data_IF_191637716498
#
_entry.id   IF_191637716498
#
_cell.length_a   1.000
_cell.length_b   1.000
_cell.length_c   1.000
_cell.angle_alpha   90.00
_cell.angle_beta   90.00
_cell.angle_gamma   90.00
#
_symmetry.space_group_name_H-M   'P 1'
#
loop_
_entity.id
_entity.type
_entity.pdbx_description
1 polymer ?
#
# COMPACT_ATOMS: atom_id res chain seq x y z
N UNK A 1 14.68 -0.70 -7.95
CA UNK A 1 15.87 -0.54 -7.53
C UNK A 1 16.73 0.38 -8.39
N UNK A 2 17.57 0.68 -8.18
CA UNK A 2 18.93 1.37 -8.80
C UNK A 2 19.47 0.16 -9.94
N UNK A 3 19.67 0.66 -11.00
CA UNK A 3 20.55 -0.38 -12.14
C UNK A 3 22.34 -0.43 -11.44
N UNK A 4 22.64 -1.47 -11.16
CA UNK A 4 23.73 -1.63 -10.34
C UNK A 4 23.84 -1.13 -9.42
N UNK A 5 22.96 -1.26 -8.65
CA UNK A 5 23.03 -1.31 -7.29
C UNK A 5 22.90 -2.46 -5.95
N UNK A 6 22.85 -3.68 -6.86
CA UNK A 6 23.21 -5.10 -6.46
C UNK A 6 24.15 -5.67 -7.28
N UNK A 7 25.27 -6.78 -6.98
CA UNK A 7 25.94 -6.66 -7.59
C UNK A 7 26.07 -8.32 -7.62
N UNK A 8 24.25 -8.89 -7.99
CA UNK A 8 23.97 -9.70 -8.61
C UNK A 8 22.84 -9.74 -9.41
N UNK A 9 22.39 -10.62 -10.32
CA UNK A 9 20.99 -10.79 -11.27
C UNK A 9 20.02 -10.46 -9.71
N UNK A 10 18.98 -9.82 -10.85
CA UNK A 10 17.60 -9.33 -10.17
C UNK A 10 16.53 -9.92 -10.70
N UNK A 11 15.22 -10.75 -10.28
CA UNK A 11 14.35 -11.24 -10.38
C UNK A 11 13.64 -10.07 -11.09
N UNK A 12 13.88 -9.28 -12.01
CA UNK A 12 13.00 -7.62 -11.91
C UNK A 12 11.71 -8.15 -13.20
N UNK A 13 10.92 -7.60 -13.42
CA UNK A 13 9.73 -7.65 -14.65
C UNK A 13 10.53 -6.76 -15.44
N UNK A 14 11.07 -5.64 -15.28
CA UNK A 14 11.78 -5.25 -16.40
C UNK A 14 12.37 -3.89 -15.76
N UNK A 15 13.14 -2.85 -16.86
CA UNK A 15 14.12 -1.96 -16.24
C UNK A 15 13.36 -0.91 -17.00
N UNK A 16 13.42 0.15 -16.50
CA UNK A 16 12.62 1.45 -16.99
C UNK A 16 13.70 2.70 -16.04
N UNK A 17 13.86 3.87 -16.89
CA UNK A 17 14.64 4.96 -16.30
C UNK A 17 15.87 4.73 -15.61
N UNK A 18 16.55 3.54 -15.77
CA UNK A 18 17.95 3.31 -14.67
C UNK A 18 17.67 2.87 -13.56
N UNK A 19 16.11 2.08 -13.67
CA UNK A 19 15.98 1.51 -12.12
C UNK A 19 15.31 -0.31 -12.44
N UNK A 20 15.82 -1.18 -12.00
CA UNK A 20 15.12 -2.63 -12.39
C UNK A 20 13.46 -1.94 -11.44
N UNK A 21 12.50 -2.76 -12.17
CA UNK A 21 10.98 -2.40 -11.62
C UNK A 21 10.48 -3.96 -11.07
N UNK A 22 9.72 -3.83 -10.59
CA UNK A 22 9.09 -5.30 -9.65
C UNK A 22 7.62 -5.04 -9.89
N UNK A 23 7.06 -5.34 -10.75
CA UNK A 23 5.16 -4.96 -11.12
C UNK A 23 4.66 -6.30 -10.46
N UNK A 24 4.07 -6.05 -9.27
CA UNK A 24 2.90 -6.70 -8.15
C UNK A 24 1.61 -6.45 -8.58
N UNK A 25 1.13 -5.39 -9.18
CA UNK A 25 -0.09 -4.91 -9.37
C UNK A 25 -0.52 -5.19 -11.03
N UNK A 26 -1.85 -5.20 -11.14
CA UNK A 26 -2.22 -4.82 -12.36
C UNK A 26 -2.22 -3.66 -12.88
N UNK A 27 -1.90 -3.35 -14.63
CA UNK A 27 -2.35 -1.91 -14.96
C UNK A 27 -3.16 -1.29 -14.66
N UNK A 28 -3.45 0.40 -14.44
CA UNK A 28 -4.19 0.63 -14.42
C UNK A 28 -5.29 0.77 -15.34
N UNK A 29 -4.78 0.77 -16.51
CA UNK A 29 -6.60 0.66 -17.43
C UNK A 29 -7.19 -0.45 -17.19
N UNK A 30 -6.20 -2.00 -16.42
CA UNK A 30 -7.22 -3.16 -16.38
C UNK A 30 -8.11 -3.00 -15.29
N UNK A 31 -7.23 -1.86 -14.08
CA UNK A 31 -8.61 -1.21 -12.67
C UNK A 31 -9.31 -0.52 -13.29
N UNK A 32 -9.06 0.52 -14.34
CA UNK A 32 -10.45 0.43 -14.76
C UNK A 32 -12.03 0.27 -15.64
N UNK A 33 -11.36 -0.74 -16.11
CA UNK A 33 -12.17 -1.78 -16.65
C UNK A 33 -12.73 -2.73 -15.66
N UNK A 34 -12.13 -3.16 -14.64
CA UNK A 34 -12.56 -4.07 -13.48
C UNK A 34 -13.67 -3.14 -12.78
N UNK A 35 -13.11 -1.92 -12.59
CA UNK A 35 -14.20 -0.91 -11.57
C UNK A 35 -15.97 -0.50 -12.12
N UNK A 36 -15.81 -0.19 -13.96
CA UNK A 36 -16.48 -0.17 -14.77
C UNK A 36 -17.47 -1.79 -14.65
N UNK A 37 -16.87 -2.32 -14.65
CA UNK A 37 -17.71 -4.34 -14.86
C UNK A 37 -18.11 -4.30 -13.55
N UNK A 38 -17.96 -4.02 -12.39
CA UNK A 38 -18.15 -4.14 -11.10
C UNK A 38 -19.29 -3.46 -10.59
N UNK A 39 -19.43 -2.17 -11.01
CA UNK A 39 -20.16 -0.56 -11.01
C UNK A 39 -21.61 -1.38 -11.87
N UNK A 40 -21.27 -1.83 -12.83
CA UNK A 40 -22.88 -2.46 -14.00
C UNK A 40 -23.25 -3.29 -13.27
N UNK A 41 -22.22 -4.31 -12.89
CA UNK A 41 -23.09 -5.90 -11.88
C UNK A 41 -23.70 -5.36 -10.80
N UNK A 42 -23.13 -4.30 -9.94
CA UNK A 42 -23.76 -4.16 -8.75
C UNK A 42 -24.92 -2.74 -9.04
N UNK A 43 -24.64 -2.79 -10.38
CA UNK A 43 -26.14 -1.57 -10.78
C UNK A 43 -25.74 0.01 -9.59
N UNK A 44 -24.69 0.47 -9.99
CA UNK A 44 -24.00 1.63 -8.88
C UNK A 44 -23.66 2.56 -9.93
N UNK A 45 -23.98 3.62 -9.65
CA UNK A 45 -23.12 4.17 -10.36
C UNK A 45 -21.85 5.29 -10.24
N UNK A 46 -20.70 5.27 -10.83
CA UNK A 46 -19.34 5.81 -10.15
C UNK A 46 -18.53 6.40 -11.27
N UNK A 47 -18.28 7.53 -10.89
CA UNK A 47 -16.92 8.35 -11.47
C UNK A 47 -15.44 8.28 -10.87
N UNK A 48 -15.03 7.80 -12.29
CA UNK A 48 -13.39 7.99 -11.90
C UNK A 48 -12.72 9.11 -11.93
N UNK A 49 -11.54 8.96 -11.44
CA UNK A 49 -10.41 10.20 -12.06
C UNK A 49 -10.41 9.95 -13.67
N UNK A 50 -10.38 8.85 -14.25
CA UNK A 50 -10.04 8.46 -15.70
C UNK A 50 -11.35 9.28 -16.33
N UNK A 51 -12.45 9.39 -15.67
CA UNK A 51 -13.41 10.21 -16.35
C UNK A 51 -13.74 11.33 -16.28
N UNK A 52 -13.15 11.85 -15.25
CA UNK A 52 -12.91 13.36 -15.20
C UNK A 52 -11.48 14.44 -15.72
N UNK A 53 -12.14 15.28 -16.10
CA UNK A 53 -11.22 16.31 -16.91
C UNK A 53 -10.23 16.84 -15.40
N UNK A 54 -8.74 17.36 -16.18
CA UNK A 54 -8.24 17.66 -15.18
C UNK A 54 -9.01 19.29 -14.31
N UNK A 55 -9.72 19.57 -14.77
CA UNK A 55 -9.97 21.15 -14.24
C UNK A 55 -11.46 20.44 -12.93
N UNK A 56 -12.19 19.50 -13.29
CA UNK A 56 -12.54 18.46 -12.29
C UNK A 56 -11.95 17.94 -11.03
N UNK A 57 -11.07 17.07 -11.30
CA UNK A 57 -10.05 16.78 -10.33
C UNK A 57 -10.00 17.67 -9.78
N UNK A 58 -9.09 18.73 -10.30
CA UNK A 58 -8.83 20.11 -9.15
C UNK A 58 -10.07 20.79 -8.74
N UNK A 59 -11.00 20.42 -8.62
CA UNK A 59 -12.22 21.29 -8.24
C UNK A 59 -12.50 20.18 -6.78
N UNK A 60 -12.56 19.29 -7.39
CA UNK A 60 -12.86 18.08 -6.26
C UNK A 60 -11.94 17.69 -5.52
N UNK A 61 -10.81 17.55 -5.28
CA UNK A 61 -9.91 17.68 -4.30
C UNK A 61 -9.12 18.65 -4.01
N UNK A 62 -9.57 19.61 -4.42
CA UNK A 62 -8.35 21.09 -3.68
C UNK A 62 -7.32 21.88 -4.21
N UNK A 63 -6.65 20.68 -5.03
CA UNK A 63 -5.62 20.67 -5.84
C UNK A 63 -5.64 21.70 -6.96
N UNK A 64 -4.15 22.30 -6.97
CA UNK A 64 -3.56 22.86 -8.27
C UNK A 64 -4.22 22.17 -9.41
N UNK A 65 -4.24 23.04 -10.38
CA UNK A 65 -3.94 21.99 -11.72
C UNK A 65 -3.01 21.35 -12.23
N UNK A 66 -1.55 21.75 -12.24
CA UNK A 66 -0.52 20.64 -11.91
C UNK A 66 -0.74 19.38 -11.48
N UNK A 67 -0.88 19.93 -10.11
CA UNK A 67 -1.03 18.52 -9.40
C UNK A 67 -2.43 17.75 -9.77
N UNK A 68 -2.99 18.12 -10.30
CA UNK A 68 -4.65 17.58 -10.51
C UNK A 68 -4.23 16.81 -11.71
N UNK A 69 -3.29 17.16 -12.64
CA UNK A 69 -2.78 16.47 -13.91
C UNK A 69 -1.78 15.37 -13.62
N UNK A 70 -0.87 15.67 -12.52
CA UNK A 70 -0.04 14.62 -11.94
C UNK A 70 -0.84 13.46 -10.82
N UNK A 71 -1.78 13.84 -10.28
CA UNK A 71 -2.75 12.77 -9.80
C UNK A 71 -3.58 12.06 -10.78
N UNK A 72 -3.77 12.54 -12.28
CA UNK A 72 -4.41 11.46 -12.96
C UNK A 72 -3.32 10.84 -14.26
N UNK A 73 -1.91 11.06 -13.63
CA UNK A 73 -0.85 10.01 -13.96
C UNK A 73 -0.67 8.55 -13.26
N UNK A 74 -1.61 7.91 -12.82
CA UNK A 74 -2.01 6.88 -12.21
C UNK A 74 -1.49 5.69 -12.88
N UNK A 75 -0.39 4.73 -12.17
CA UNK A 75 0.36 3.27 -13.03
C UNK A 75 -1.38 2.19 -12.16
N UNK A 76 -1.41 2.50 -11.04
CA UNK A 76 -2.32 1.39 -10.51
C UNK A 76 -3.28 1.16 -9.62
N UNK A 77 -3.44 2.53 -9.48
CA UNK A 77 -4.55 2.72 -9.03
C UNK A 77 -5.83 4.16 -9.69
N UNK A 78 -6.85 3.69 -9.69
CA UNK A 78 -8.28 4.37 -9.97
C UNK A 78 -9.05 5.34 -8.25
N UNK A 79 -9.10 6.32 -8.30
CA UNK A 79 -9.70 6.87 -7.32
C UNK A 79 -11.33 7.16 -8.11
N UNK A 80 -12.22 7.10 -7.25
CA UNK A 80 -13.40 7.39 -7.62
C UNK A 80 -14.46 7.40 -6.38
N UNK A 81 -15.98 7.83 -6.94
CA UNK A 81 -16.63 8.16 -6.35
C UNK A 81 -17.64 7.36 -6.58
N UNK A 82 -18.30 7.08 -5.48
CA UNK A 82 -19.67 6.35 -5.95
C UNK A 82 -20.73 7.63 -5.69
N UNK A 83 -21.56 8.30 -6.82
CA UNK A 83 -22.37 8.78 -6.87
C UNK A 83 -23.86 8.69 -6.61
N UNK A 84 -24.11 6.95 -6.29
CA UNK A 84 -25.46 6.59 -5.46
C UNK A 84 -25.52 7.00 -4.23
N UNK A 85 -26.15 7.86 -3.18
CA UNK A 85 -26.30 7.88 -1.92
C UNK A 85 -26.71 6.64 -0.68
N UNK A 86 -26.88 5.69 -1.66
CA UNK A 86 -27.03 4.44 -0.90
C UNK A 86 -26.08 3.64 -0.25
N UNK A 87 -25.94 3.70 1.18
CA UNK A 87 -24.81 2.84 1.72
C UNK A 87 -24.82 1.68 1.48
N UNK A 88 -25.86 1.20 1.14
CA UNK A 88 -26.08 -0.75 0.64
C UNK A 88 -25.54 -0.35 -0.79
N UNK A 89 -25.49 0.16 -1.61
CA UNK A 89 -24.78 0.57 -2.89
C UNK A 89 -23.38 -0.10 -3.01
N UNK A 90 -23.45 1.21 -2.80
CA UNK A 90 -21.35 1.29 -2.01
C UNK A 90 -20.93 0.28 -1.40
N UNK A 91 -22.04 -0.92 -0.80
CA UNK A 91 -21.48 -2.12 0.02
C UNK A 91 -21.24 -3.29 -1.02
N UNK A 92 -22.44 -3.33 -1.68
CA UNK A 92 -22.43 -3.93 -2.72
C UNK A 92 -21.35 -3.92 -4.33
N UNK A 93 -21.07 -2.55 -4.24
CA UNK A 93 -19.36 -2.34 -5.26
C UNK A 93 -18.46 -2.97 -5.16
N UNK A 94 -18.19 -2.85 -3.26
CA UNK A 94 -16.99 -2.94 -2.45
C UNK A 94 -16.93 -4.45 -2.84
N UNK A 95 -17.75 -5.54 -2.81
CA UNK A 95 -17.78 -6.53 -2.12
C UNK A 95 -17.44 -7.40 -3.86
N UNK A 96 -18.02 -6.69 -5.05
CA UNK A 96 -18.13 -7.06 -5.82
C UNK A 96 -16.76 -6.75 -6.15
N UNK A 97 -16.25 -5.75 -6.32
CA UNK A 97 -14.46 -5.26 -6.33
C UNK A 97 -13.73 -6.16 -5.80
N UNK A 98 -13.88 -6.57 -4.67
CA UNK A 98 -13.06 -7.55 -3.62
C UNK A 98 -13.07 -9.15 -4.66
N UNK A 99 -14.39 -9.35 -4.44
CA UNK A 99 -14.65 -10.56 -5.32
C UNK A 99 -13.86 -10.58 -6.79
N UNK A 100 -13.76 -9.63 -7.50
CA UNK A 100 -13.06 -9.52 -8.63
C UNK A 100 -11.35 -9.59 -8.41
N UNK A 101 -11.05 -9.66 -7.08
CA UNK A 101 -9.36 -9.26 -6.91
C UNK A 101 -8.60 -7.91 -6.77
N UNK A 102 -10.07 -7.20 -6.84
CA UNK A 102 -9.17 -6.07 -6.20
C UNK A 102 -9.23 -5.28 -4.58
N UNK A 103 -8.20 -4.65 -4.61
CA UNK A 103 -8.79 -4.12 -3.02
C UNK A 103 -9.55 -2.59 -2.95
N UNK A 104 -10.51 -2.22 -1.66
CA UNK A 104 -11.16 -1.20 -1.94
C UNK A 104 -10.57 -0.57 -0.71
N UNK A 105 -10.67 0.63 -0.72
CA UNK A 105 -10.21 1.49 0.69
C UNK A 105 -10.77 3.32 0.60
N UNK A 106 -10.98 3.71 1.41
CA UNK A 106 -11.84 5.19 1.48
C UNK A 106 -10.86 6.00 1.71
N UNK A 107 -10.45 7.07 1.49
CA UNK A 107 -9.33 8.08 1.59
C UNK A 107 -10.31 9.29 0.99
N UNK A 108 -10.87 10.34 2.41
CA UNK A 108 -11.36 11.74 2.15
C UNK A 108 -12.38 11.06 1.52
N UNK A 109 -12.83 12.01 0.61
CA UNK A 109 -14.19 12.17 -0.82
C UNK A 109 -14.33 10.99 -1.28
N UNK A 110 -12.81 9.97 -1.88
CA UNK A 110 -12.89 9.11 -2.99
C UNK A 110 -12.18 7.73 -2.08
N UNK A 111 -13.08 6.97 -2.77
CA UNK A 111 -12.72 5.57 -3.31
C UNK A 111 -11.58 4.91 -3.99
N UNK A 112 -10.90 4.36 -3.51
CA UNK A 112 -9.67 3.89 -4.13
C UNK A 112 -10.29 2.54 -4.83
N UNK A 113 -9.71 2.01 -6.06
CA UNK A 113 -9.77 0.63 -6.64
C UNK A 113 -8.22 0.67 -7.05
N UNK A 114 -7.92 -0.56 -6.38
CA UNK A 114 -6.11 -0.91 -7.39
C UNK A 114 -6.11 -2.65 -7.02
N UNK A 115 -5.74 -3.18 -8.07
CA UNK A 115 -4.97 -4.58 -8.27
C UNK A 115 -4.55 -4.91 -6.80
N UNK A 116 -4.30 -6.50 -6.55
CA UNK A 116 -4.02 -6.58 -5.23
C UNK A 116 -2.36 -6.65 -5.29
N UNK A 117 -1.76 -5.29 -4.65
CA UNK A 117 -0.40 -5.08 -4.63
C UNK A 117 -0.14 -5.61 -2.91
N UNK A 118 -0.15 -6.67 -2.58
CA UNK A 118 0.46 -7.07 -1.51
C UNK A 118 1.71 -5.88 -1.02
N UNK A 119 1.22 -4.86 -0.26
CA UNK A 119 2.48 -3.80 0.42
C UNK A 119 3.30 -4.62 1.33
N UNK A 120 3.50 -5.62 1.73
CA UNK A 120 3.76 -6.16 2.70
C UNK A 120 5.23 -7.57 2.15
N UNK A 121 4.55 -7.99 0.50
CA UNK A 121 5.33 -8.88 -0.75
C UNK A 121 6.20 -8.22 -1.18
N UNK A 122 6.23 -6.71 -1.01
CA UNK A 122 6.93 -5.69 -1.77
C UNK A 122 8.22 -5.40 -0.59
N UNK A 123 7.75 -5.22 0.56
CA UNK A 123 8.50 -5.33 1.29
C UNK A 123 9.43 -6.66 1.78
N UNK A 124 9.11 -8.15 2.02
CA UNK A 124 9.65 -9.18 1.78
C UNK A 124 10.30 -9.40 0.72
N UNK A 125 10.32 -8.94 -0.56
CA UNK A 125 11.07 -9.05 -1.77
C UNK A 125 12.44 -8.23 -1.45
N UNK A 126 11.88 -6.97 -0.86
CA UNK A 126 13.10 -5.77 -0.78
C UNK A 126 14.23 -6.68 0.35
N UNK A 127 13.21 -6.65 1.64
CA UNK A 127 14.01 -7.18 2.53
C UNK A 127 15.30 -8.49 2.19
N UNK A 128 14.37 -9.21 1.07
CA UNK A 128 15.66 -10.81 0.37
C UNK A 128 16.47 -10.47 -0.33
N UNK A 129 16.02 -8.92 -0.86
CA UNK A 129 17.40 -8.57 -2.03
C UNK A 129 18.81 -7.80 -1.26
N UNK A 130 18.19 -7.02 0.23
CA UNK A 130 19.19 -6.27 0.78
C UNK A 130 19.92 -7.34 2.35
N UNK A 131 19.19 -8.23 2.59
CA UNK A 131 19.59 -9.34 3.25
C UNK A 131 21.00 -10.17 2.99
N UNK A 132 20.87 -10.45 1.34
CA UNK A 132 22.16 -10.75 1.18
C UNK A 132 23.29 -10.91 1.21
N UNK A 133 23.83 -11.51 2.35
CA UNK A 133 24.91 -11.52 2.42
C UNK A 133 25.45 -10.40 3.98
N UNK A 134 24.45 -10.02 4.37
CA UNK A 134 24.46 -8.78 5.66
C UNK A 134 23.09 -8.86 6.13
N UNK A 135 22.94 -8.78 7.58
CA UNK A 135 21.96 -8.84 8.18
C UNK A 135 21.37 -7.14 8.19
N UNK A 136 19.75 -7.36 8.18
CA UNK A 136 18.91 -6.03 7.65
C UNK A 136 17.62 -5.84 8.62
N UNK A 137 17.72 -4.89 9.21
CA UNK A 137 16.73 -4.18 10.14
C UNK A 137 15.16 -3.39 9.42
N UNK A 138 14.80 -3.83 9.32
CA UNK A 138 13.19 -3.23 8.38
C UNK A 138 12.43 -2.03 9.49
N UNK A 139 12.45 -0.90 8.96
CA UNK A 139 11.00 -0.32 9.48
C UNK A 139 10.24 0.22 8.76
N UNK A 140 9.00 0.30 9.36
CA UNK A 140 7.68 0.24 9.06
C UNK A 140 7.08 1.57 9.43
N UNK A 141 6.30 3.21 9.22
CA UNK A 141 5.73 3.72 9.28
C UNK A 141 4.12 3.66 8.63
N UNK A 142 3.36 3.84 9.58
CA UNK A 142 1.90 3.86 9.13
C UNK A 142 0.92 4.23 9.87
N UNK A 143 -0.34 4.97 9.44
CA UNK A 143 -1.36 6.03 10.34
C UNK A 143 -2.43 4.98 9.72
N UNK A 144 -2.69 3.98 9.15
CA UNK A 144 -4.12 3.66 8.20
C UNK A 144 -4.12 2.11 8.54
N UNK A 145 -5.35 1.54 8.83
CA UNK A 145 -5.61 0.06 8.21
C UNK A 145 -5.26 -0.36 7.00
N UNK A 146 -4.97 0.48 6.09
CA UNK A 146 -4.44 -0.08 5.03
C UNK A 146 -2.42 -0.39 4.63
N UNK A 147 -1.99 0.59 5.65
CA UNK A 147 -0.61 0.08 6.19
C UNK A 147 -0.37 -1.02 7.06
N UNK A 148 -1.15 -2.22 7.07
CA UNK A 148 -1.33 -3.19 7.95
C UNK A 148 -0.92 -4.58 7.84
N UNK A 149 -0.52 -4.57 6.35
CA UNK A 149 0.31 -5.49 5.48
C UNK A 149 1.90 -5.03 5.48
N UNK A 150 2.40 -3.85 5.23
CA UNK A 150 3.09 -3.40 5.78
C UNK A 150 4.04 -3.39 6.76
N UNK A 151 3.03 -2.89 8.16
CA UNK A 151 3.56 -3.15 9.57
C UNK A 151 3.77 -4.29 10.07
N UNK A 152 3.28 -5.12 9.55
CA UNK A 152 2.82 -7.00 10.05
C UNK A 152 4.36 -7.78 9.45
N UNK A 153 4.89 -6.73 8.44
CA UNK A 153 6.04 -7.82 7.74
C UNK A 153 7.71 -7.25 8.07
N UNK A 154 7.03 -6.12 8.74
CA UNK A 154 8.75 -5.06 9.44
C UNK A 154 9.19 -5.43 10.74
N UNK A 155 10.66 -5.78 11.18
CA UNK A 155 10.69 -5.99 12.40
C UNK A 155 10.53 -4.89 12.93
N UNK A 156 10.42 -3.61 12.83
CA UNK A 156 10.17 -2.08 13.97
C UNK A 156 8.81 -1.80 12.94
N UNK A 157 8.12 -1.92 13.53
CA UNK A 157 6.44 -1.28 13.08
C UNK A 157 6.53 0.41 13.55
N UNK A 158 5.93 1.11 13.44
CA UNK A 158 5.71 2.65 14.52
C UNK A 158 4.48 2.78 13.66
N UNK A 159 3.54 3.19 14.46
CA UNK A 159 2.10 3.67 13.96
C UNK A 159 1.93 5.20 14.46
N UNK A 160 1.88 5.67 13.67
CA UNK A 160 1.15 7.38 13.69
C UNK A 160 -0.42 7.20 13.65
N UNK A 161 -0.90 7.84 14.88
CA UNK A 161 -1.73 8.06 15.67
C UNK A 161 -2.66 9.14 14.58
N UNK A 162 -3.85 8.93 13.44
CA UNK A 162 -4.71 10.22 12.91
C UNK A 162 -5.48 10.21 14.11
N UNK A 163 -5.71 11.67 14.44
CA UNK A 163 -6.55 12.05 14.97
C UNK A 163 -6.78 12.02 16.57
N UNK A 164 -6.79 10.97 16.90
CA UNK A 164 -6.53 10.29 18.19
C UNK A 164 -5.43 9.42 18.34
N UNK A 165 -5.55 9.65 20.26
CA UNK A 165 -3.64 8.89 20.87
C UNK A 165 -4.12 7.27 20.33
N UNK A 166 -4.97 6.80 19.97
CA UNK A 166 -5.62 5.23 19.93
C UNK A 166 -5.00 5.34 18.02
N UNK A 167 -4.47 4.30 17.95
CA UNK A 167 -4.00 4.49 16.22
C UNK A 167 -5.39 3.62 15.60
N UNK A 168 -5.25 3.17 14.76
CA UNK A 168 -6.15 2.12 13.79
C UNK A 168 -6.61 1.09 14.62
N UNK A 169 -7.96 0.44 14.80
CA UNK A 169 -8.07 -0.65 16.05
C UNK A 169 -7.34 -1.72 15.16
N UNK A 170 -7.78 -1.83 13.72
CA UNK A 170 -7.14 -3.36 13.37
C UNK A 170 -5.45 -3.58 13.14
N UNK A 171 -4.82 -2.40 13.16
CA UNK A 171 -3.53 -2.37 13.16
C UNK A 171 -2.93 -2.99 14.48
N UNK A 172 -3.57 -1.96 15.68
CA UNK A 172 -3.00 -2.31 17.23
C UNK A 172 -3.22 -3.39 17.67
N UNK A 173 -5.10 -3.88 17.03
CA UNK A 173 -4.89 -5.46 17.86
C UNK A 173 -4.18 -6.66 16.55
N UNK A 174 -3.83 -6.31 15.72
CA UNK A 174 -2.80 -7.34 14.28
C UNK A 174 -1.74 -6.74 14.56
N UNK A 175 -1.01 -6.17 15.34
CA UNK A 175 0.31 -5.67 15.16
C UNK A 175 0.77 -5.23 16.51
N UNK A 176 0.51 -6.08 17.81
CA UNK A 176 0.67 -5.56 19.24
C UNK A 176 2.41 -5.18 19.50
N UNK A 177 3.13 -5.49 18.56
CA UNK A 177 4.82 -5.21 18.70
C UNK A 177 4.76 -3.66 18.30
N UNK A 178 3.60 -3.17 17.74
CA UNK A 178 4.21 -1.50 17.08
C UNK A 178 4.20 -0.71 17.94
N UNK A 179 4.82 0.27 17.94
CA UNK A 179 5.20 0.88 18.82
C UNK A 179 4.34 2.67 18.36
N UNK A 180 3.43 3.02 19.07
CA UNK A 180 2.72 3.94 18.71
C UNK A 180 3.11 5.60 19.30
N UNK A 181 3.15 5.84 17.77
CA UNK A 181 3.92 7.63 18.21
C UNK A 181 2.88 8.49 19.60
N UNK A 182 3.37 9.57 20.23
CA UNK A 182 2.64 10.16 20.56
C UNK A 182 2.04 10.95 20.17
N UNK A 183 1.85 11.39 19.00
CA UNK A 183 1.24 12.11 18.16
C UNK A 183 1.81 12.18 16.86
N UNK A 184 0.64 12.63 15.99
CA UNK A 184 1.44 12.86 14.46
C UNK A 184 2.20 13.41 13.90
N UNK A 185 2.82 14.51 15.02
CA UNK A 185 3.77 15.62 14.38
C UNK A 185 4.83 15.05 13.99
N UNK A 186 5.47 15.77 12.85
CA UNK A 186 6.80 14.73 12.76
C UNK A 186 7.99 14.57 13.45
N UNK A 187 8.38 15.40 14.95
CA UNK A 187 8.93 15.26 15.78
C UNK A 187 8.61 14.35 16.75
N UNK A 188 6.97 13.72 17.23
CA UNK A 188 6.72 12.48 18.15
C UNK A 188 6.95 10.94 17.24
N UNK A 189 6.96 10.73 16.26
CA UNK A 189 7.24 9.83 15.28
C UNK A 189 8.83 9.88 15.38
N UNK A 190 9.02 10.45 14.46
CA UNK A 190 10.25 10.26 14.57
C UNK A 190 11.22 10.19 16.10
N UNK A 191 11.11 11.00 17.49
CA UNK A 191 11.50 10.24 18.58
C UNK A 191 11.28 9.12 18.42
N UNK A 192 9.57 8.27 18.06
CA UNK A 192 9.52 6.88 18.61
C UNK A 192 10.14 6.02 17.69
N UNK A 193 10.49 6.61 16.12
CA UNK A 193 11.31 5.53 15.28
C UNK A 193 12.72 5.38 15.83
N UNK A 194 13.27 6.36 16.26
CA UNK A 194 14.62 6.13 17.19
C UNK A 194 14.46 5.27 18.28
N UNK A 195 13.74 5.77 19.50
CA UNK A 195 13.72 4.62 20.21
C UNK A 195 13.17 3.14 19.67
N UNK A 196 12.88 2.94 19.17
CA UNK A 196 12.31 1.72 18.64
C UNK A 196 13.76 0.82 17.78
N UNK A 197 14.51 1.62 17.07
CA UNK A 197 15.57 1.12 16.45
C UNK A 197 16.21 0.64 17.63
N UNK A 198 16.79 1.60 18.38
CA UNK A 198 18.07 1.89 19.50
C UNK A 198 17.67 0.68 20.41
N UNK A 199 15.94 0.09 20.67
CA UNK A 199 15.64 -1.19 21.41
C UNK A 199 15.54 -2.52 20.73
N UNK A 200 15.94 -1.88 19.24
CA UNK A 200 15.67 -3.74 18.39
C UNK A 200 16.37 -4.51 18.60
N UNK A 201 16.65 -5.86 19.01
CA UNK A 201 16.92 -7.14 19.66
C UNK A 201 18.67 -6.66 18.45
N UNK A 202 20.10 -6.42 18.87
CA UNK A 202 21.08 -6.70 18.36
C UNK A 202 21.14 -8.18 17.92
N UNK A 203 20.69 -9.17 17.62
CA UNK A 203 20.38 -10.77 17.60
C UNK A 203 19.77 -10.62 16.18
N UNK A 204 20.72 -10.21 15.10
CA UNK A 204 20.33 -10.60 14.03
C UNK A 204 20.39 -12.16 13.47
N UNK A 205 20.33 -12.78 14.13
CA UNK A 205 20.33 -14.23 13.52
C UNK A 205 18.73 -14.82 13.35
N UNK A 206 18.34 -14.23 14.84
CA UNK A 206 16.51 -14.46 14.79
C UNK A 206 15.69 -13.73 13.11
N UNK A 207 16.63 -13.23 12.54
CA UNK A 207 15.92 -12.39 11.50
C UNK A 207 16.49 -13.44 9.92
N UNK A 208 16.83 -14.45 9.89
CA UNK A 208 17.25 -15.48 8.96
C UNK A 208 15.83 -16.82 8.92
N UNK A 209 15.22 -17.08 9.98
CA UNK A 209 14.55 -17.83 10.38
C UNK A 209 13.56 -18.30 9.70
N UNK A 210 12.45 -17.22 8.71
CA UNK A 210 11.60 -17.68 7.95
C UNK A 210 11.99 -17.41 6.54
N UNK A 211 12.38 -18.56 6.16
CA UNK A 211 12.52 -19.62 4.87
C UNK A 211 11.29 -19.47 4.35
N UNK A 212 11.19 -19.40 2.85
CA UNK A 212 9.61 -19.83 2.62
C UNK A 212 9.78 -21.23 2.04
N UNK A 213 8.85 -21.67 2.71
CA UNK A 213 9.01 -23.17 2.51
C UNK A 213 9.27 -23.57 0.91
N UNK A 214 9.67 -24.29 0.72
CA UNK A 214 9.90 -24.84 -0.98
C UNK A 214 8.36 -25.55 -0.53
N UNK A 215 8.10 -25.09 -1.91
CA UNK A 215 7.03 -25.57 -2.72
C UNK A 215 7.34 -26.94 -3.40
N UNK A 216 7.25 -28.06 -2.62
CA UNK A 216 7.06 -29.47 -3.16
C UNK A 216 6.74 -29.55 -4.58
N UNK A 217 7.49 -29.39 -5.40
CA UNK A 217 7.07 -29.94 -7.06
C UNK A 217 6.57 -31.60 -7.07
N UNK A 218 5.15 -31.66 -6.54
CA UNK A 218 5.14 -33.45 -7.30
C UNK A 218 4.95 -33.19 -8.67
N UNK A 219 5.03 -34.33 -8.94
CA UNK A 219 5.05 -34.65 -10.32
C UNK A 219 3.90 -35.38 -10.65
#
# INVERSE_FOLDING_TARGET
>A
VPCGYFPFPLPASGTRSGYHTFERSIAHDAVVRALRRAANQARVSVVGFSDMSISEVARETGLTLLQARLAKLREYDEPFRVLDSDAAARARLFKTLRGAGLQVWSEGRFDHAVGSADMGACVGLLRGLYARGRPVLTVGVGAADADLDLLKRVDVPVLVPAGSRRGPVAVTRSVPRARIARSASPEAWLQTLEEAVREAPDDRSAYFSTSPASASTSR
#
